data_IF_992645976906
#
_entry.id   IF_992645976906
#
_cell.length_a   1.000
_cell.length_b   1.000
_cell.length_c   1.000
_cell.angle_alpha   90.00
_cell.angle_beta   90.00
_cell.angle_gamma   90.00
#
_symmetry.space_group_name_H-M   'P 1'
#
loop_
_entity.id
_entity.type
_entity.pdbx_description
1 polymer ?
#
# COMPACT_ATOMS: atom_id res chain seq x y z
N UNK A 1 -6.73 3.90 14.22
CA UNK A 1 -6.42 3.41 12.90
C UNK A 1 -5.46 2.19 13.56
N UNK A 2 -6.19 1.22 13.53
CA UNK A 2 -5.23 0.07 14.08
C UNK A 2 -4.96 -0.75 12.47
N UNK A 3 -3.23 -1.11 12.82
CA UNK A 3 -2.96 -1.83 11.73
C UNK A 3 -2.16 -3.28 12.37
N UNK A 4 -3.33 -3.98 12.11
CA UNK A 4 -3.78 -5.45 12.70
C UNK A 4 -3.74 -6.17 11.41
N UNK A 5 -2.38 -7.15 10.73
CA UNK A 5 -2.79 -7.97 9.54
C UNK A 5 -3.17 -9.47 10.40
N UNK A 6 -4.03 -10.23 9.98
CA UNK A 6 -4.50 -11.55 10.17
C UNK A 6 -3.49 -12.56 9.65
N UNK A 7 -2.64 -13.29 10.37
CA UNK A 7 -1.75 -14.63 9.67
C UNK A 7 -3.08 -15.93 10.25
N UNK A 8 -2.10 -17.04 9.07
CA UNK A 8 -2.76 -18.05 10.24
C UNK A 8 -2.50 -18.94 11.70
N UNK A 9 -1.81 -17.58 12.01
CA UNK A 9 -0.89 -17.91 13.64
C UNK A 9 -1.18 -16.67 14.35
N UNK A 10 -2.47 -15.91 13.78
CA UNK A 10 -3.28 -15.07 15.04
C UNK A 10 -3.01 -13.53 14.05
N UNK A 11 -3.57 -12.45 14.74
CA UNK A 11 -3.42 -11.36 14.09
C UNK A 11 -2.06 -11.10 15.13
N UNK A 12 -1.25 -10.11 13.82
CA UNK A 12 -0.04 -9.51 14.27
C UNK A 12 -0.12 -8.03 13.64
N UNK A 13 0.85 -7.16 14.74
CA UNK A 13 1.25 -5.58 14.23
C UNK A 13 1.58 -5.44 13.01
N UNK A 14 1.07 -4.41 11.75
CA UNK A 14 1.79 -4.66 10.65
C UNK A 14 2.17 -2.71 10.61
N UNK A 15 3.32 -2.60 10.69
CA UNK A 15 3.22 -0.71 10.34
C UNK A 15 3.80 -0.36 8.65
N UNK A 16 2.89 0.56 8.34
CA UNK A 16 2.83 0.93 6.87
C UNK A 16 3.51 2.16 7.04
N UNK A 17 4.30 2.82 6.17
CA UNK A 17 4.71 4.15 5.94
C UNK A 17 4.63 4.38 4.49
N UNK A 18 3.82 5.59 4.04
CA UNK A 18 3.78 5.49 2.36
C UNK A 18 4.73 7.32 2.26
N UNK A 19 5.69 6.35 1.14
CA UNK A 19 6.31 7.37 0.92
C UNK A 19 6.21 8.43 -0.10
N UNK A 20 5.44 7.44 -1.55
CA UNK A 20 4.37 8.54 -2.33
C UNK A 20 3.82 8.52 -3.08
N UNK A 21 2.91 9.38 -3.83
CA UNK A 21 1.36 9.18 -4.16
C UNK A 21 1.28 9.80 -5.23
N UNK A 22 1.64 8.95 -6.62
CA UNK A 22 1.46 10.06 -7.85
C UNK A 22 0.45 9.33 -8.17
N UNK A 23 -0.41 10.13 -8.84
CA UNK A 23 -2.05 10.02 -8.89
C UNK A 23 -2.03 10.83 -10.82
N UNK A 24 -2.15 10.34 -11.70
CA UNK A 24 -2.43 10.45 -13.06
C UNK A 24 -3.83 9.79 -13.67
N UNK A 25 -4.61 10.09 -12.92
CA UNK A 25 -5.88 9.80 -12.99
C UNK A 25 -6.45 10.86 -13.76
N UNK A 26 -7.02 10.99 -15.13
CA UNK A 26 -7.51 11.82 -16.18
C UNK A 26 -9.22 11.67 -16.10
N UNK A 27 -9.70 13.20 -15.22
CA UNK A 27 -10.89 13.06 -14.57
C UNK A 27 -12.31 13.26 -15.61
N UNK A 28 -11.53 13.79 -17.04
CA UNK A 28 -12.42 14.30 -18.12
C UNK A 28 -13.00 12.47 -18.62
N UNK A 29 -11.28 11.82 -19.02
CA UNK A 29 -12.03 10.26 -19.86
C UNK A 29 -12.01 9.57 -18.41
N UNK A 30 -11.99 9.36 -17.11
CA UNK A 30 -12.25 8.94 -15.86
C UNK A 30 -11.13 7.35 -16.28
N UNK A 31 -10.09 7.92 -16.80
CA UNK A 31 -9.19 6.82 -17.13
C UNK A 31 -7.60 7.61 -16.36
N UNK A 32 -6.49 6.44 -16.08
CA UNK A 32 -5.63 6.97 -15.69
C UNK A 32 -4.96 6.09 -14.49
N UNK A 33 -3.73 6.24 -13.82
CA UNK A 33 -3.61 5.20 -12.90
C UNK A 33 -2.87 6.21 -12.11
N UNK A 34 -2.83 5.40 -11.05
CA UNK A 34 -2.30 5.74 -9.55
C UNK A 34 -1.64 4.73 -8.87
N UNK A 35 -0.17 5.27 -8.42
CA UNK A 35 0.74 4.91 -8.14
C UNK A 35 1.43 5.10 -6.40
N UNK A 36 1.23 4.01 -5.58
CA UNK A 36 1.61 4.11 -4.31
C UNK A 36 2.77 3.68 -4.14
N UNK A 37 3.76 4.26 -3.36
CA UNK A 37 5.08 3.62 -2.89
C UNK A 37 4.58 3.76 -1.63
N UNK A 38 4.92 2.42 -0.49
CA UNK A 38 4.84 2.11 0.61
C UNK A 38 6.27 1.12 1.33
N UNK A 39 6.38 1.39 2.78
CA UNK A 39 7.22 0.50 2.89
C UNK A 39 6.15 -0.32 4.23
N UNK A 40 6.73 -1.64 4.42
CA UNK A 40 6.01 -2.05 5.36
C UNK A 40 6.84 -3.11 6.51
N UNK A 41 6.13 -3.31 7.53
CA UNK A 41 7.05 -3.55 8.85
C UNK A 41 6.46 -4.53 9.80
N UNK A 42 6.25 -6.04 9.65
CA UNK A 42 5.51 -6.70 10.55
C UNK A 42 6.51 -7.13 11.73
N UNK A 43 6.37 -6.38 12.36
CA UNK A 43 7.09 -6.67 14.00
C UNK A 43 8.58 -7.12 13.99
N UNK A 44 9.63 -6.84 12.88
CA UNK A 44 10.72 -7.08 12.80
C UNK A 44 10.70 -8.41 11.86
N UNK A 45 9.69 -8.97 11.60
CA UNK A 45 9.84 -10.59 11.23
C UNK A 45 9.72 -10.24 9.44
N UNK A 46 9.49 -9.47 9.07
CA UNK A 46 9.40 -9.45 7.51
C UNK A 46 9.12 -7.64 7.78
N UNK A 47 10.43 -7.25 6.79
CA UNK A 47 10.38 -5.59 6.34
C UNK A 47 9.86 -6.00 4.38
N UNK A 48 9.63 -4.98 3.59
CA UNK A 48 9.35 -4.77 2.43
C UNK A 48 9.36 -2.84 2.03
N UNK A 49 9.72 -2.82 0.84
CA UNK A 49 9.72 -1.47 -0.02
C UNK A 49 8.86 -1.82 -0.91
N UNK A 50 7.51 -1.34 -1.20
CA UNK A 50 7.03 -1.85 -1.88
C UNK A 50 5.72 -0.66 -3.00
N UNK A 51 5.93 -0.78 -4.50
CA UNK A 51 4.97 0.34 -5.07
C UNK A 51 3.66 -0.91 -5.27
N UNK A 52 2.53 0.20 -4.98
CA UNK A 52 1.33 -0.54 -6.21
C UNK A 52 1.08 0.01 -7.29
N UNK A 53 0.13 0.26 -7.85
CA UNK A 53 0.03 0.42 -9.14
C UNK A 53 -1.45 0.38 -9.65
N UNK A 54 -1.88 1.34 -9.63
CA UNK A 54 -3.99 0.86 -10.16
C UNK A 54 -4.34 1.90 -11.02
N UNK A 55 -3.85 0.59 -12.33
CA UNK A 55 -4.45 1.40 -13.60
C UNK A 55 -6.17 0.83 -13.84
N UNK A 56 -6.89 2.28 -14.19
CA UNK A 56 -8.27 2.10 -14.63
C UNK A 56 -8.11 2.83 -15.59
N UNK A 57 -9.31 1.82 -16.49
CA UNK A 57 -9.29 1.20 -17.94
C UNK A 57 -10.67 2.20 -18.56
#
# INVERSE_FOLDING_TARGET
FSSIYNTPYGPMGIEVLTDDVKNELDLEEGRGSVAVQYQVSLEGIAEGKNRITIDIM
#
